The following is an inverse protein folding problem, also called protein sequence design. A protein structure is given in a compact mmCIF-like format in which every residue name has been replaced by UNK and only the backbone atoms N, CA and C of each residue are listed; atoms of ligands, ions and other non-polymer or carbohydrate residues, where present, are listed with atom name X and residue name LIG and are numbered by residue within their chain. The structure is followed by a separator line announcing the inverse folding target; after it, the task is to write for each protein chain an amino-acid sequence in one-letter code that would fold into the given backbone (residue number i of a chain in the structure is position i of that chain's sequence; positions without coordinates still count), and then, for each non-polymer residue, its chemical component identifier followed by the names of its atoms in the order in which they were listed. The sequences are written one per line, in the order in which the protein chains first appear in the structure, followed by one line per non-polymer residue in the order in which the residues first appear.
data_IF_320809997882
#
_entry.id   IF_320809997882
#
_cell.length_a   1.000
_cell.length_b   1.000
_cell.length_c   1.000
_cell.angle_alpha   90.00
_cell.angle_beta   90.00
_cell.angle_gamma   90.00
#
_symmetry.space_group_name_H-M   'P 1'
#
loop_
_entity.id
_entity.type
_entity.pdbx_description
1 polymer ?
#
# COMPACT_ATOMS: atom_id res chain seq x y z
N UNK A 1 5.92 2.18 -26.69
CA UNK A 1 6.28 0.50 -27.87
C UNK A 1 4.82 -0.65 -26.43
N UNK A 2 5.86 -0.70 -25.59
CA UNK A 2 5.35 -1.31 -24.61
C UNK A 2 4.33 -1.11 -23.35
N UNK A 3 4.12 0.00 -23.54
CA UNK A 3 2.90 0.82 -22.63
C UNK A 3 1.88 0.75 -23.69
N UNK A 4 2.05 0.85 -24.92
CA UNK A 4 0.95 1.05 -26.14
C UNK A 4 0.46 -0.42 -26.66
N UNK A 5 1.23 -1.74 -26.65
CA UNK A 5 0.98 -3.13 -26.60
C UNK A 5 -0.11 -2.92 -25.67
N UNK A 6 0.69 -2.70 -23.83
CA UNK A 6 -0.06 -3.36 -22.74
C UNK A 6 -1.19 -2.63 -23.08
N UNK A 7 -1.70 -1.69 -23.62
CA UNK A 7 -3.21 -1.05 -23.67
C UNK A 7 -3.84 -1.51 -24.56
N UNK A 8 -3.14 -2.03 -25.77
CA UNK A 8 -4.14 -2.84 -26.69
C UNK A 8 -4.40 -3.92 -26.03
N UNK A 9 -3.89 -4.65 -25.37
CA UNK A 9 -3.77 -5.90 -25.17
C UNK A 9 -5.03 -5.84 -23.42
N UNK A 10 -4.92 -4.70 -23.12
CA UNK A 10 -5.99 -4.40 -21.90
C UNK A 10 -7.39 -4.47 -22.03
N UNK A 11 -7.50 -3.03 -22.91
CA UNK A 11 -8.38 -3.01 -24.05
C UNK A 11 -9.28 -3.84 -24.59
N UNK A 12 -8.54 -5.18 -25.38
CA UNK A 12 -9.21 -6.43 -25.63
C UNK A 12 -9.32 -7.49 -24.75
N UNK A 13 -9.08 -7.43 -23.66
CA UNK A 13 -9.35 -8.58 -22.56
C UNK A 13 -10.01 -7.91 -21.57
N UNK A 14 -9.84 -6.76 -20.80
CA UNK A 14 -10.56 -6.66 -20.00
C UNK A 14 -11.98 -6.09 -20.07
N UNK A 15 -12.87 -5.82 -19.68
CA UNK A 15 -14.37 -5.77 -20.14
C UNK A 15 -15.01 -5.19 -18.12
N UNK A 16 -15.97 -4.05 -18.79
CA UNK A 16 -16.57 -3.55 -16.93
C UNK A 16 -17.76 -4.37 -16.69
N UNK A 17 -18.33 -5.45 -17.60
CA UNK A 17 -19.09 -6.38 -16.36
C UNK A 17 -19.11 -7.55 -17.47
N UNK A 18 -19.26 -8.18 -16.14
CA UNK A 18 -19.20 -10.23 -16.74
C UNK A 18 -19.93 -10.65 -17.60
N UNK A 19 -20.77 -9.72 -18.08
CA UNK A 19 -22.17 -10.40 -19.06
C UNK A 19 -21.38 -10.09 -20.64
N UNK A 20 -20.25 -8.81 -20.88
CA UNK A 20 -19.70 -8.35 -21.95
C UNK A 20 -18.37 -8.85 -22.45
N UNK A 21 -18.12 -10.21 -21.77
CA UNK A 21 -16.95 -11.13 -21.43
C UNK A 21 -17.03 -12.17 -22.90
N UNK A 22 -16.48 -11.96 -24.20
CA UNK A 22 -17.01 -12.94 -24.97
C UNK A 22 -16.25 -14.45 -24.49
N UNK A 23 -15.59 -14.53 -23.52
CA UNK A 23 -15.18 -16.13 -23.23
C UNK A 23 -15.74 -16.84 -22.01
N UNK A 24 -16.95 -15.98 -21.35
CA UNK A 24 -17.60 -16.27 -20.10
C UNK A 24 -18.34 -17.57 -20.59
N UNK A 25 -18.23 -18.43 -19.44
CA UNK A 25 -19.42 -19.15 -19.98
C UNK A 25 -20.67 -19.08 -18.80
N UNK A 26 -21.96 -19.98 -19.38
CA UNK A 26 -23.38 -19.03 -19.26
C UNK A 26 -23.29 -19.62 -17.74
N UNK A 27 -22.81 -20.93 -17.06
CA UNK A 27 -22.70 -21.14 -15.90
C UNK A 27 -21.93 -20.52 -14.85
N UNK A 28 -20.65 -19.92 -15.21
CA UNK A 28 -19.85 -19.28 -14.00
C UNK A 28 -20.59 -17.75 -14.27
N UNK A 29 -21.48 -17.07 -14.97
CA UNK A 29 -21.83 -16.68 -15.26
C UNK A 29 -23.27 -15.70 -14.53
N UNK A 30 -23.87 -17.21 -14.45
CA UNK A 30 -24.88 -17.62 -13.02
C UNK A 30 -24.63 -18.11 -12.30
N UNK A 31 -23.32 -18.36 -11.62
CA UNK A 31 -22.80 -18.57 -9.98
C UNK A 31 -22.40 -16.68 -9.73
N UNK A 32 -22.22 -15.76 -11.05
CA UNK A 32 -21.25 -14.69 -10.10
C UNK A 32 -22.99 -13.57 -10.14
N UNK A 33 -23.45 -13.85 -10.83
CA UNK A 33 -24.92 -12.90 -10.98
C UNK A 33 -25.43 -13.79 -9.53
N UNK A 34 -25.67 -14.68 -9.33
CA UNK A 34 -26.20 -15.68 -8.02
C UNK A 34 -25.61 -15.18 -6.62
N UNK A 35 -24.17 -14.82 -6.36
CA UNK A 35 -23.56 -14.31 -5.47
C UNK A 35 -23.71 -12.85 -5.36
N UNK A 36 -23.48 -12.62 -6.45
CA UNK A 36 -24.16 -10.94 -6.21
C UNK A 36 -25.39 -10.40 -6.14
N UNK A 37 -26.48 -10.84 -6.44
CA UNK A 37 -28.12 -10.86 -6.24
C UNK A 37 -27.91 -10.99 -4.68
N UNK A 38 -27.61 -12.36 -3.84
CA UNK A 38 -27.92 -12.40 -3.05
C UNK A 38 -26.37 -11.60 -1.56
N UNK A 39 -25.51 -10.61 -2.66
CA UNK A 39 -25.18 -9.90 -1.66
C UNK A 39 -25.79 -8.20 -2.07
N UNK A 40 -27.04 -8.15 -2.33
CA UNK A 40 -27.46 -7.33 -2.27
C UNK A 40 -26.87 -6.20 -3.31
N UNK A 41 -26.26 -6.09 -4.05
CA UNK A 41 -25.65 -4.83 -4.62
C UNK A 41 -26.44 -4.86 -5.98
N UNK A 42 -27.78 -4.04 -5.69
CA UNK A 42 -28.57 -3.64 -6.73
C UNK A 42 -28.31 -2.12 -6.81
N UNK A 43 -27.76 -1.65 -8.04
CA UNK A 43 -27.67 -0.41 -8.70
C UNK A 43 -28.16 1.08 -7.79
N UNK A 44 -27.48 1.52 -6.58
CA UNK A 44 -27.89 2.54 -5.72
C UNK A 44 -26.96 2.35 -4.41
N UNK A 45 -26.13 2.67 -5.02
CA UNK A 45 -25.00 2.73 -3.24
C UNK A 45 -25.35 4.20 -2.79
N UNK A 46 -25.66 3.64 -1.28
CA UNK A 46 -26.41 4.97 -0.04
C UNK A 46 -25.14 6.04 -0.24
N UNK A 47 -25.32 6.90 0.13
CA UNK A 47 -24.65 7.73 0.17
C UNK A 47 -23.07 7.63 1.81
N UNK A 48 -22.00 7.56 0.87
CA UNK A 48 -21.11 6.97 1.39
C UNK A 48 -20.85 7.77 2.71
N UNK A 49 -21.08 6.78 3.91
CA UNK A 49 -21.38 7.18 5.54
C UNK A 49 -20.12 7.81 5.94
N UNK A 50 -19.08 9.08 5.19
CA UNK A 50 -17.94 9.58 5.63
C UNK A 50 -17.39 9.42 7.21
N UNK A 51 -18.48 9.81 7.84
CA UNK A 51 -18.37 9.86 9.33
C UNK A 51 -17.59 8.12 10.33
N UNK A 52 -18.59 7.69 9.74
CA UNK A 52 -18.44 6.26 9.79
C UNK A 52 -17.43 5.38 9.71
N UNK A 53 -17.22 5.34 7.97
CA UNK A 53 -16.11 5.20 8.03
C UNK A 53 -14.52 5.75 9.11
N UNK A 54 -14.40 6.35 8.90
CA UNK A 54 -13.05 7.87 9.47
C UNK A 54 -13.03 7.20 10.98
N UNK A 55 -14.24 6.81 11.71
CA UNK A 55 -14.62 6.41 12.90
C UNK A 55 -14.39 4.82 13.29
N UNK A 56 -14.30 4.26 12.08
CA UNK A 56 -13.85 2.54 12.28
C UNK A 56 -12.68 2.12 12.90
N UNK A 57 -12.79 1.21 13.72
CA UNK A 57 -11.53 0.56 13.89
C UNK A 57 -10.43 0.12 12.69
N UNK A 58 -11.22 -0.82 11.79
CA UNK A 58 -10.33 -1.64 10.86
C UNK A 58 -10.09 -0.39 10.19
N UNK A 59 -10.47 0.76 9.22
CA UNK A 59 -10.38 1.76 8.54
C UNK A 59 -9.25 2.21 9.24
N UNK A 60 -9.35 2.59 10.71
CA UNK A 60 -7.45 3.34 11.00
C UNK A 60 -6.43 2.56 11.46
N UNK A 61 -7.31 1.40 11.74
CA UNK A 61 -5.69 0.41 11.26
C UNK A 61 -5.20 -0.22 10.33
N UNK A 62 -6.17 -0.26 9.22
CA UNK A 62 -4.99 0.35 7.48
C UNK A 62 -4.63 1.33 7.15
N UNK A 63 -5.20 2.26 7.97
CA UNK A 63 -4.50 3.79 7.42
C UNK A 63 -3.15 4.04 8.29
N UNK A 64 -3.18 3.34 9.91
CA UNK A 64 -2.01 3.48 10.40
C UNK A 64 -0.67 2.27 9.80
N UNK A 65 -1.31 1.37 9.15
CA UNK A 65 -0.58 -0.10 8.73
C UNK A 65 -0.40 0.53 6.82
N UNK A 66 -0.50 1.26 6.34
CA UNK A 66 -0.53 1.67 5.34
C UNK A 66 1.02 2.88 5.48
N UNK A 67 0.40 4.17 6.45
CA UNK A 67 1.07 4.83 6.62
C UNK A 67 2.77 4.16 6.87
N UNK A 68 2.40 3.32 7.88
CA UNK A 68 3.87 2.48 8.37
C UNK A 68 4.98 1.74 7.34
N UNK A 69 3.86 0.82 6.41
CA UNK A 69 4.59 0.41 5.39
C UNK A 69 5.23 1.30 4.27
N UNK A 70 4.17 2.88 3.93
CA UNK A 70 4.86 3.59 3.09
C UNK A 70 5.75 4.52 3.73
N UNK A 71 6.03 4.36 5.16
CA UNK A 71 7.75 5.32 5.63
C UNK A 71 8.62 3.84 5.25
N UNK A 72 8.12 2.78 6.19
CA UNK A 72 9.09 2.15 5.43
C UNK A 72 10.03 1.72 4.19
N UNK A 73 8.94 1.79 3.66
CA UNK A 73 9.08 1.71 1.36
C UNK A 73 10.05 2.76 1.45
N UNK A 74 9.82 4.06 1.99
CA UNK A 74 10.37 5.14 0.92
C UNK A 74 11.84 5.63 1.72
N UNK A 75 11.84 4.91 3.42
CA UNK A 75 13.07 4.56 4.22
C UNK A 75 14.23 3.60 3.16
N UNK A 76 13.70 2.86 3.03
CA UNK A 76 14.50 1.75 2.19
C UNK A 76 14.83 2.01 0.89
N UNK A 77 13.92 2.73 0.10
CA UNK A 77 13.78 3.37 -1.76
C UNK A 77 15.53 4.47 -1.40
N UNK A 78 15.34 5.12 0.12
CA UNK A 78 16.16 6.32 -0.59
C UNK A 78 17.49 6.62 0.26
N UNK A 79 17.35 5.51 1.61
CA UNK A 79 18.51 5.20 2.35
C UNK A 79 19.45 4.35 2.18
N UNK A 80 18.69 3.34 1.67
CA UNK A 80 19.56 1.78 1.03
C UNK A 80 20.85 1.77 0.42
N UNK A 81 20.27 2.49 -0.51
CA UNK A 81 21.81 3.13 -1.77
C UNK A 81 22.54 3.93 -0.35
N UNK A 82 22.19 4.93 -0.06
CA UNK A 82 23.29 5.70 1.04
C UNK A 82 23.99 4.98 2.12
N UNK A 83 23.28 3.99 2.60
CA UNK A 83 23.57 3.14 3.88
C UNK A 83 24.71 2.75 3.12
N UNK A 84 24.71 1.69 2.33
CA UNK A 84 25.43 0.32 1.69
C UNK A 84 26.76 0.89 0.65
N UNK A 85 26.46 2.65 0.27
CA UNK A 85 27.48 3.16 0.12
C UNK A 85 28.15 3.92 1.09
N UNK A 86 27.68 4.77 2.34
CA UNK A 86 28.46 5.01 3.20
C UNK A 86 29.01 4.18 4.21
N UNK A 87 28.70 3.08 4.54
CA UNK A 87 29.15 2.09 5.72
C UNK A 87 30.02 0.91 4.58
N UNK A 88 29.84 0.40 4.26
CA UNK A 88 29.80 -0.81 3.14
C UNK A 88 30.72 -0.34 2.47
N UNK A 89 30.85 0.79 1.11
CA UNK A 89 31.68 0.79 0.36
C UNK A 89 31.01 0.43 -1.03
N UNK A 90 29.80 -0.49 -1.25
CA UNK A 90 29.30 -0.79 -2.51
C UNK A 90 28.37 -0.64 -3.09
N UNK A 91 29.00 -0.73 -4.10
CA UNK A 91 27.97 -0.36 -5.67
C UNK A 91 26.35 -0.25 -5.44
N UNK A 92 25.68 1.14 -5.14
CA UNK A 92 24.26 1.14 -4.95
C UNK A 92 23.19 -0.06 -5.96
N UNK A 93 23.36 -0.63 -7.38
CA UNK A 93 22.53 -1.15 -8.25
C UNK A 93 22.55 -2.48 -7.27
N UNK A 94 23.15 -2.94 -6.84
CA UNK A 94 22.63 -4.29 -6.28
C UNK A 94 22.06 -4.32 -4.98
N UNK A 95 21.92 -2.97 -4.29
CA UNK A 95 20.62 -2.83 -3.28
C UNK A 95 19.52 -2.82 -3.53
N UNK A 96 19.39 -2.59 -4.94
CA UNK A 96 18.12 -1.99 -5.37
C UNK A 96 17.13 -3.41 -5.80
N UNK A 97 17.79 -4.38 -5.95
CA UNK A 97 17.12 -6.02 -6.10
C UNK A 97 16.24 -6.10 -4.79
N UNK A 98 16.47 -6.10 -3.08
CA UNK A 98 16.04 -6.27 -2.43
C UNK A 98 14.59 -5.70 -2.27
N UNK A 99 14.57 -4.34 -2.75
CA UNK A 99 13.33 -3.42 -2.67
C UNK A 99 12.54 -4.08 -3.62
N UNK A 100 12.28 -4.76 -4.57
CA UNK A 100 11.44 -5.75 -5.16
C UNK A 100 10.80 -7.14 -4.35
N UNK A 101 11.81 -7.16 -3.24
CA UNK A 101 10.62 -8.40 -2.48
C UNK A 101 9.58 -7.28 -1.15
N UNK A 102 9.84 -6.52 -1.07
CA UNK A 102 9.17 -5.87 0.10
C UNK A 102 7.81 -5.28 -0.53
N UNK A 103 7.14 -5.18 -1.89
CA UNK A 103 6.02 -4.39 -2.34
C UNK A 103 4.86 -5.34 -2.51
N UNK A 104 5.00 -7.17 -2.45
CA UNK A 104 4.11 -8.08 -2.46
C UNK A 104 2.95 -8.05 -1.72
N UNK A 105 2.67 -7.46 -0.72
CA UNK A 105 1.64 -7.62 0.63
C UNK A 105 1.05 -6.90 0.69
N UNK A 106 0.94 -5.23 0.09
CA UNK A 106 0.27 -4.56 0.28
C UNK A 106 -1.10 -4.21 -0.14
N UNK A 107 -1.18 -4.45 -1.24
CA UNK A 107 -2.54 -4.33 -2.20
C UNK A 107 -3.74 -4.64 -1.55
N UNK A 108 -3.26 -6.21 -1.24
CA UNK A 108 -5.02 -6.94 -1.17
C UNK A 108 -5.25 -6.55 0.13
N UNK A 109 -4.18 -6.54 1.24
CA UNK A 109 -5.22 -5.95 2.61
C UNK A 109 -6.26 -4.73 2.45
N UNK A 110 -6.30 -4.09 1.40
CA UNK A 110 -7.49 -2.73 1.84
C UNK A 110 -8.48 -3.75 0.89
N UNK A 111 -8.84 -4.77 -0.32
CA UNK A 111 -9.61 -5.18 -0.82
C UNK A 111 -10.29 -6.24 -0.02
N UNK A 112 -9.60 -7.21 0.64
CA UNK A 112 -10.38 -7.98 1.89
C UNK A 112 -10.90 -7.49 2.55
N UNK A 113 -10.60 -5.72 3.29
CA UNK A 113 -11.74 -5.61 4.22
C UNK A 113 -12.81 -4.81 3.90
N UNK A 114 -13.04 -4.48 2.97
CA UNK A 114 -14.29 -3.74 2.05
C UNK A 114 -14.40 -3.74 0.88
N UNK A 115 -15.85 -4.64 0.73
CA UNK A 115 -16.51 -5.38 -0.47
C UNK A 115 -17.34 -4.43 -1.12
N UNK A 116 -17.95 -3.02 -0.57
CA UNK A 116 -18.71 -2.48 -1.30
C UNK A 116 -17.95 -0.69 -1.27
N UNK A 117 -17.03 -0.31 -0.55
CA UNK A 117 -16.09 1.01 -0.50
C UNK A 117 -14.83 0.70 -0.71
N UNK A 118 -13.83 -0.31 -1.26
CA UNK A 118 -12.84 -0.52 -1.43
C UNK A 118 -12.43 0.80 -2.27
N UNK A 119 -12.54 1.79 -3.17
CA UNK A 119 -11.76 2.22 -4.13
C UNK A 119 -12.04 3.36 -3.21
N UNK A 120 -12.90 4.04 -2.50
CA UNK A 120 -12.86 5.32 -1.32
C UNK A 120 -11.99 4.99 -0.32
N UNK A 121 -12.04 3.80 0.47
CA UNK A 121 -10.98 3.55 1.70
C UNK A 121 -9.44 3.54 1.03
N UNK A 122 -9.69 3.35 -0.50
CA UNK A 122 -8.05 2.66 -0.86
C UNK A 122 -7.70 4.55 -0.86
N UNK A 123 -8.37 5.02 -1.64
CA UNK A 123 -8.21 6.90 -1.92
C UNK A 123 -7.71 7.11 -0.87
N UNK A 124 -8.34 7.27 0.31
CA UNK A 124 -7.55 7.53 1.59
C UNK A 124 -7.06 6.92 1.93
N UNK A 125 -6.59 5.88 2.18
CA UNK A 125 -5.54 4.99 2.81
C UNK A 125 -4.17 5.28 2.23
N UNK A 126 -4.55 5.86 0.54
CA UNK A 126 -3.34 5.99 0.11
C UNK A 126 -2.74 7.60 0.06
N UNK A 127 -4.21 8.90 0.15
CA UNK A 127 -3.54 9.68 0.31
C UNK A 127 -2.65 10.01 1.88
N UNK A 128 -2.62 9.06 2.68
CA UNK A 128 -2.47 9.92 4.23
C UNK A 128 -0.84 8.73 4.26
N UNK A 129 -0.62 7.06 3.23
CA UNK A 129 0.53 6.96 3.07
C UNK A 129 1.42 8.26 2.17
N UNK A 130 0.76 8.74 1.02
CA UNK A 130 1.71 10.08 0.46
C UNK A 130 2.33 11.12 0.83
N UNK A 131 1.42 11.06 2.72
CA UNK A 131 1.78 12.02 3.56
C UNK A 131 3.55 11.91 3.99
N UNK A 132 3.44 10.41 4.24
CA UNK A 132 4.59 10.02 4.56
C UNK A 132 6.00 10.01 3.81
N UNK A 133 5.85 10.53 2.46
CA UNK A 133 6.69 10.57 1.61
C UNK A 133 7.38 12.17 2.00
N UNK A 134 6.69 13.14 2.39
CA UNK A 134 6.94 14.42 2.87
C UNK A 134 7.79 14.19 4.44
N UNK A 135 7.06 13.53 5.57
CA UNK A 135 7.80 13.80 6.65
C UNK A 135 8.55 12.55 6.85
N UNK A 136 9.08 11.77 5.99
CA UNK A 136 10.36 10.93 6.10
C UNK A 136 11.35 11.21 6.10
N UNK A 137 11.51 11.89 5.19
CA UNK A 137 13.24 12.77 4.69
C UNK A 137 12.96 13.87 5.59
N UNK A 138 12.29 14.38 6.18
CA UNK A 138 12.00 15.69 6.94
C UNK A 138 12.72 15.01 8.55
N UNK A 139 12.24 13.90 8.72
CA UNK A 139 12.84 13.11 10.26
C UNK A 139 14.39 12.54 10.18
N UNK A 140 14.78 12.37 8.89
CA UNK A 140 16.11 11.69 8.73
C UNK A 140 16.92 12.72 8.46
N UNK A 141 16.21 13.80 8.02
CA UNK A 141 17.08 15.34 8.05
C UNK A 141 17.84 15.78 9.20
N UNK A 142 16.68 15.91 10.45
CA UNK A 142 17.04 16.11 11.66
C UNK A 142 17.99 15.21 12.48
N UNK A 143 17.73 13.82 11.98
CA UNK A 143 18.09 12.83 12.78
C UNK A 143 19.92 12.48 12.23
N UNK A 144 20.17 12.91 10.80
CA UNK A 144 21.53 13.06 10.66
C UNK A 144 22.39 14.17 10.75
N UNK A 145 21.73 15.38 11.10
CA UNK A 145 22.11 16.74 11.72
C UNK A 145 22.36 16.48 13.51
N UNK A 146 21.72 15.07 13.96
CA UNK A 146 22.19 15.41 15.48
C UNK A 146 23.39 14.49 15.68
N UNK A 147 24.46 14.12 15.08
CA UNK A 147 25.54 13.04 15.22
C UNK A 147 26.40 13.53 14.13
N UNK A 148 27.87 13.26 14.50
CA UNK A 148 28.37 13.33 13.28
C UNK A 148 29.11 12.00 12.81
N UNK A 149 28.95 11.14 13.22
CA UNK A 149 29.37 9.81 13.15
C UNK A 149 28.01 8.89 12.30
N UNK A 150 28.81 8.75 11.26
CA UNK A 150 27.98 8.07 9.85
C UNK A 150 27.32 6.43 10.32
N UNK A 151 27.96 5.80 11.12
CA UNK A 151 27.30 5.03 11.92
C UNK A 151 26.22 4.89 13.01
N UNK A 152 26.10 5.83 13.93
CA UNK A 152 25.60 6.09 14.69
C UNK A 152 24.20 6.88 14.51
N UNK A 153 24.04 7.89 13.27
CA UNK A 153 23.08 8.41 12.60
C UNK A 153 21.93 6.91 12.15
N UNK A 154 23.07 6.18 11.24
CA UNK A 154 22.20 5.07 10.72
C UNK A 154 21.32 4.22 11.80
N UNK A 155 21.96 4.20 13.13
CA UNK A 155 21.17 3.48 14.17
C UNK A 155 20.61 3.87 14.44
N UNK A 156 20.10 5.38 14.95
CA UNK A 156 19.16 5.90 15.07
C UNK A 156 17.93 5.53 14.11
N UNK A 157 18.30 5.62 12.95
CA UNK A 157 16.97 5.79 11.74
C UNK A 157 16.63 4.49 11.89
N UNK A 158 17.35 3.08 11.97
CA UNK A 158 16.70 1.92 12.28
C UNK A 158 16.26 1.81 13.05
N UNK A 159 16.28 2.70 14.52
CA UNK A 159 15.61 2.30 15.41
C UNK A 159 13.99 2.85 15.41
N UNK A 160 13.78 4.30 14.93
CA UNK A 160 13.12 5.15 14.69
C UNK A 160 11.92 4.09 13.75
N UNK A 161 12.39 3.55 12.88
CA UNK A 161 11.88 2.87 12.19
C UNK A 161 11.48 1.39 12.23
N UNK A 162 12.46 1.02 13.59
CA UNK A 162 11.96 -0.71 14.10
C UNK A 162 10.45 0.01 15.26
N UNK A 163 10.55 1.25 15.67
CA UNK A 163 9.21 1.73 16.64
C UNK A 163 8.31 1.75 15.64
N UNK A 164 8.66 2.26 14.57
CA UNK A 164 7.26 2.67 13.68
C UNK A 164 6.43 1.47 12.93
N UNK A 165 7.53 0.06 12.99
CA UNK A 165 6.89 -0.61 12.47
C UNK A 165 6.83 -1.46 13.44
N UNK A 166 7.10 -2.05 14.88
CA UNK A 166 6.28 -2.39 16.13
C UNK A 166 5.10 -1.80 16.66
N UNK A 167 4.59 -0.48 16.26
CA UNK A 167 3.77 0.01 16.78
C UNK A 167 2.21 -0.12 15.33
N UNK A 168 2.68 -0.31 14.23
CA UNK A 168 1.90 -0.60 13.68
C UNK A 168 1.41 -1.61 13.15
N UNK A 169 2.47 -2.84 13.42
CA UNK A 169 2.16 -4.42 13.58
C UNK A 169 1.38 -4.63 14.76
N UNK A 170 1.62 -3.71 15.85
CA UNK A 170 0.70 -4.52 16.73
C UNK A 170 -0.57 -3.82 16.81
N UNK A 171 -0.86 -2.52 16.37
CA UNK A 171 -2.32 -2.05 15.88
C UNK A 171 -2.73 -2.72 14.69
N UNK A 172 -1.65 -3.16 14.14
CA UNK A 172 -3.07 -4.21 13.15
C UNK A 172 -2.92 -5.90 13.69
N UNK A 173 -2.36 -6.42 14.87
CA UNK A 173 -2.77 -7.35 15.76
C UNK A 173 -4.11 -7.33 16.34
N UNK A 174 -4.04 -6.37 16.81
CA UNK A 174 -5.12 -6.07 17.72
C UNK A 174 -5.98 -5.31 16.84
N UNK A 175 -6.19 -4.78 16.11
CA UNK A 175 -7.32 -4.54 15.43
C UNK A 175 -7.79 -4.76 14.00
N UNK A 176 -6.73 -5.73 13.24
CA UNK A 176 -6.73 -6.31 11.76
C UNK A 176 -7.78 -7.33 11.89
#
# INVERSE_FOLDING_TARGET
ILATLWLVLWVILVRSEPKDHPWIASEELYYIQANIASSGKGSTTPPVPWIKIFTSIPVIAVVIVKFTVQWNSLLLLLKLPSYFSSVFKYPVSKGMLLFGCYSGGDVPVVADMTNEYTATVFGITNTVAFTAGFITPMVIGFIVQASDEVRRQWGYVFWVSAAINAFGGLVFIVFG
#
